data_IF_297599384410
#
_entry.id   IF_297599384410
#
_cell.length_a   1.000
_cell.length_b   1.000
_cell.length_c   1.000
_cell.angle_alpha   90.00
_cell.angle_beta   90.00
_cell.angle_gamma   90.00
#
_symmetry.space_group_name_H-M   'P 1'
#
loop_
_entity.id
_entity.type
_entity.pdbx_description
1 polymer ?
#
# COMPACT_ATOMS: atom_id res chain seq x y z
N UNK A 1 -41.13 -25.05 45.15
CA UNK A 1 -41.27 -24.32 43.75
C UNK A 1 -39.98 -25.10 43.08
N UNK A 2 -40.12 -25.92 42.43
CA UNK A 2 -39.28 -26.70 41.00
C UNK A 2 -38.86 -25.53 39.92
N UNK A 3 -38.13 -25.02 40.08
CA UNK A 3 -38.02 -24.10 38.10
C UNK A 3 -37.53 -24.68 37.21
N UNK A 4 -38.46 -25.38 36.47
CA UNK A 4 -38.56 -26.55 35.07
C UNK A 4 -37.80 -25.97 34.26
N UNK A 5 -36.32 -25.86 34.68
CA UNK A 5 -35.43 -25.24 33.01
C UNK A 5 -36.05 -25.79 31.91
N UNK A 6 -36.61 -24.97 30.92
CA UNK A 6 -37.06 -25.93 29.98
C UNK A 6 -36.05 -26.39 28.81
N UNK A 7 -35.85 -27.80 29.06
CA UNK A 7 -34.95 -28.02 28.15
C UNK A 7 -35.14 -28.01 26.20
N UNK A 8 -35.17 -27.07 25.87
CA UNK A 8 -34.67 -26.84 24.87
C UNK A 8 -34.02 -27.87 23.91
N UNK A 9 -34.40 -28.80 23.41
CA UNK A 9 -34.18 -29.73 22.82
C UNK A 9 -33.22 -29.02 21.61
N UNK A 10 -31.74 -29.70 21.68
CA UNK A 10 -30.99 -28.70 20.99
C UNK A 10 -31.51 -29.00 19.40
N UNK A 11 -31.07 -28.35 18.31
CA UNK A 11 -31.57 -28.32 16.94
C UNK A 11 -30.89 -29.57 15.69
N UNK A 12 -31.69 -30.54 15.13
CA UNK A 12 -31.90 -31.60 15.13
C UNK A 12 -30.47 -31.87 14.19
N UNK A 13 -29.19 -32.83 13.79
CA UNK A 13 -27.84 -32.92 13.59
C UNK A 13 -27.94 -32.15 11.70
N UNK A 14 -29.66 -32.66 11.45
CA UNK A 14 -29.95 -31.84 10.13
C UNK A 14 -29.51 -30.06 9.89
N UNK A 15 -30.37 -29.74 10.95
CA UNK A 15 -30.04 -28.21 11.00
C UNK A 15 -28.84 -27.79 11.77
N UNK A 16 -27.88 -28.69 12.34
CA UNK A 16 -26.68 -28.11 12.55
C UNK A 16 -25.65 -27.64 11.14
N UNK A 17 -26.22 -29.03 10.53
CA UNK A 17 -25.27 -29.00 9.42
C UNK A 17 -25.53 -28.31 8.57
N UNK A 18 -26.89 -27.93 7.79
CA UNK A 18 -27.29 -26.80 7.08
C UNK A 18 -26.69 -25.33 7.85
N UNK A 19 -27.08 -25.15 9.09
CA UNK A 19 -26.34 -24.28 9.74
C UNK A 19 -25.00 -23.93 9.36
N UNK A 20 -24.00 -24.83 9.61
CA UNK A 20 -22.57 -25.10 9.38
C UNK A 20 -22.41 -24.78 7.56
N UNK A 21 -23.00 -25.45 6.87
CA UNK A 21 -23.15 -24.93 5.64
C UNK A 21 -23.20 -23.18 5.02
N UNK A 22 -24.44 -23.17 5.27
CA UNK A 22 -24.56 -21.63 5.47
C UNK A 22 -23.15 -20.98 6.03
N UNK A 23 -23.42 -21.02 7.44
CA UNK A 23 -22.19 -20.27 8.12
C UNK A 23 -20.73 -20.50 7.27
N UNK A 24 -20.10 -20.84 6.93
CA UNK A 24 -19.14 -21.65 5.78
C UNK A 24 -19.05 -20.43 4.85
N UNK A 25 -20.13 -20.65 4.22
CA UNK A 25 -19.96 -19.93 3.05
C UNK A 25 -20.57 -18.69 3.08
N UNK A 26 -20.83 -18.08 4.18
CA UNK A 26 -20.73 -16.60 4.34
C UNK A 26 -19.70 -16.18 4.69
N UNK A 27 -18.85 -16.71 5.34
CA UNK A 27 -17.42 -16.40 5.71
C UNK A 27 -16.91 -16.55 4.84
N UNK A 28 -16.71 -17.52 3.70
CA UNK A 28 -16.14 -17.80 2.79
C UNK A 28 -16.49 -16.50 1.54
N UNK A 29 -17.70 -15.81 1.57
CA UNK A 29 -17.95 -14.63 0.73
C UNK A 29 -17.56 -13.61 2.01
N UNK A 30 -17.70 -13.08 2.77
CA UNK A 30 -17.04 -12.11 3.64
C UNK A 30 -15.74 -11.83 2.89
N UNK A 31 -15.12 -13.13 3.35
CA UNK A 31 -13.75 -13.37 3.42
C UNK A 31 -12.53 -12.57 1.92
N UNK A 32 -13.29 -13.20 0.90
CA UNK A 32 -13.41 -13.27 -0.65
C UNK A 32 -13.18 -11.01 -0.63
N UNK A 33 -14.45 -10.74 -0.21
CA UNK A 33 -14.55 -9.47 -0.38
C UNK A 33 -13.36 -8.20 0.54
N UNK A 34 -13.38 -8.98 1.54
CA UNK A 34 -12.28 -7.71 2.59
C UNK A 34 -11.15 -8.19 2.32
N UNK A 35 -10.57 -8.86 2.19
CA UNK A 35 -9.34 -9.22 2.24
C UNK A 35 -8.49 -8.34 0.65
N UNK A 36 -9.03 -8.71 -0.46
CA UNK A 36 -8.69 -7.58 -1.53
C UNK A 36 -8.88 -6.29 -1.17
N UNK A 37 -9.92 -5.37 -0.41
CA UNK A 37 -10.05 -4.01 0.15
C UNK A 37 -8.68 -3.81 1.13
N UNK A 38 -8.91 -4.86 2.12
CA UNK A 38 -7.39 -4.37 2.56
C UNK A 38 -5.73 -3.99 2.50
N UNK A 39 -5.90 -4.99 1.43
CA UNK A 39 -4.41 -4.78 0.78
C UNK A 39 -4.35 -3.56 -0.29
N UNK A 40 -5.56 -3.59 -0.63
CA UNK A 40 -5.50 -2.25 -1.60
C UNK A 40 -5.86 -0.79 -0.52
N UNK A 41 -5.71 -1.13 0.41
CA UNK A 41 -5.66 -0.05 1.37
C UNK A 41 -4.61 0.72 2.50
N UNK A 42 -3.24 -1.47 2.06
CA UNK A 42 -2.03 -0.79 2.45
C UNK A 42 -1.40 -0.34 0.95
N UNK A 43 -1.81 -0.76 0.04
CA UNK A 43 -1.15 -0.05 -1.15
C UNK A 43 -1.27 1.94 -1.55
N UNK A 44 -2.51 1.86 -1.14
CA UNK A 44 -3.32 3.11 -1.17
C UNK A 44 -2.32 4.06 0.02
N UNK A 45 -1.83 3.58 1.23
CA UNK A 45 -1.29 4.15 2.49
C UNK A 45 0.59 4.09 1.84
N UNK A 46 1.19 2.91 1.37
CA UNK A 46 2.03 3.22 0.43
C UNK A 46 1.85 4.74 -0.47
N UNK A 47 1.69 4.74 -1.47
CA UNK A 47 1.89 5.47 -2.33
C UNK A 47 1.08 6.68 -1.82
N UNK A 48 0.05 7.35 -0.47
CA UNK A 48 0.56 8.73 0.56
C UNK A 48 1.46 8.70 0.70
N UNK A 49 2.27 7.78 1.68
CA UNK A 49 3.31 7.83 2.08
C UNK A 49 4.76 8.40 0.95
N UNK A 50 4.47 7.63 -0.42
CA UNK A 50 5.41 8.54 -1.32
C UNK A 50 5.28 9.85 -1.76
N UNK A 51 4.19 10.28 -2.23
CA UNK A 51 3.14 11.39 -2.05
C UNK A 51 4.09 12.55 -1.08
N UNK A 52 3.73 12.43 0.12
CA UNK A 52 4.19 12.71 1.09
C UNK A 52 5.58 13.61 1.08
N UNK A 53 6.38 12.34 0.97
CA UNK A 53 8.04 12.01 0.92
C UNK A 53 8.29 12.79 -0.56
N UNK A 54 7.44 12.82 -1.62
CA UNK A 54 8.23 13.88 -2.59
C UNK A 54 7.68 15.30 -2.48
N UNK A 55 6.45 15.60 -1.66
CA UNK A 55 6.16 16.83 -1.58
C UNK A 55 7.30 17.53 -0.30
N UNK A 56 7.89 16.72 0.30
CA UNK A 56 8.79 16.96 1.48
C UNK A 56 10.10 17.09 0.79
N UNK A 57 10.91 16.52 -0.18
CA UNK A 57 11.92 16.10 -0.85
C UNK A 57 11.34 17.56 -1.90
N UNK A 58 10.63 17.86 -2.39
CA UNK A 58 10.61 19.32 -3.50
C UNK A 58 10.61 20.39 -3.11
N UNK A 59 10.71 20.66 -1.71
CA UNK A 59 11.59 22.19 -1.16
C UNK A 59 12.39 22.26 -0.90
N UNK A 60 13.09 23.84 -1.02
CA UNK A 60 13.93 24.61 -1.61
C UNK A 60 14.65 23.49 -0.52
N UNK A 61 15.04 23.35 0.90
CA UNK A 61 15.96 23.29 1.66
C UNK A 61 16.16 21.77 1.34
N UNK A 62 15.31 20.47 1.38
CA UNK A 62 15.76 19.20 1.09
C UNK A 62 15.95 18.92 0.13
N UNK A 63 15.54 19.18 -0.93
CA UNK A 63 16.24 19.27 -2.30
C UNK A 63 17.92 19.62 -2.37
N UNK A 64 18.20 20.91 -1.89
CA UNK A 64 19.58 21.26 -1.74
C UNK A 64 20.46 19.97 -0.83
N UNK A 65 19.93 19.43 0.24
CA UNK A 65 20.70 18.34 0.92
C UNK A 65 20.36 17.71 0.23
N UNK A 66 19.51 17.13 -0.59
CA UNK A 66 19.75 15.52 -1.23
C UNK A 66 20.72 15.90 -2.16
N UNK A 67 21.14 17.04 -2.88
CA UNK A 67 22.43 17.67 -3.87
C UNK A 67 23.45 17.53 -3.51
N UNK A 68 23.54 17.86 -2.53
CA UNK A 68 24.78 18.14 -1.44
C UNK A 68 25.21 17.39 -0.75
N UNK A 69 24.56 16.31 -0.08
CA UNK A 69 24.93 15.32 0.91
C UNK A 69 24.79 13.74 0.52
N UNK A 70 25.60 12.97 0.09
CA UNK A 70 25.75 11.75 -0.14
C UNK A 70 24.58 10.68 1.11
N UNK A 71 24.66 11.43 2.49
CA UNK A 71 24.44 10.92 3.49
C UNK A 71 22.57 10.90 3.19
N UNK A 72 22.05 11.91 3.00
CA UNK A 72 20.95 12.22 2.94
C UNK A 72 19.89 11.63 1.25
N UNK A 73 20.92 11.67 0.61
CA UNK A 73 20.61 10.62 -0.75
C UNK A 73 20.37 9.05 -0.73
N UNK A 74 21.11 8.62 0.24
CA UNK A 74 21.00 7.41 0.53
C UNK A 74 19.86 6.65 1.23
N UNK A 75 20.13 7.86 2.50
CA UNK A 75 18.77 8.02 3.45
C UNK A 75 17.51 8.31 2.42
N UNK A 76 16.88 9.22 1.36
CA UNK A 76 16.08 8.92 0.89
C UNK A 76 15.90 7.79 -0.03
N UNK A 77 16.84 7.19 -0.78
CA UNK A 77 16.47 5.65 -1.34
C UNK A 77 16.15 4.34 -0.64
N UNK A 78 17.02 4.96 0.87
CA UNK A 78 16.04 3.70 1.95
C UNK A 78 14.96 4.01 2.40
N UNK A 79 14.57 5.09 2.19
CA UNK A 79 12.72 5.63 2.50
C UNK A 79 12.06 4.56 1.35
N UNK A 80 12.56 5.23 -0.01
CA UNK A 80 12.24 4.72 -1.41
C UNK A 80 12.27 2.61 -1.18
N UNK A 81 13.16 2.27 -1.11
CA UNK A 81 13.32 0.73 -0.91
C UNK A 81 11.99 0.33 0.10
N UNK A 82 12.28 1.10 1.28
CA UNK A 82 11.24 0.53 2.31
C UNK A 82 9.70 0.23 2.16
N UNK A 83 9.37 1.78 0.79
CA UNK A 83 8.12 1.86 0.07
C UNK A 83 7.92 0.49 -0.87
N UNK A 84 8.83 0.03 -1.45
CA UNK A 84 9.36 -1.52 -2.22
C UNK A 84 8.53 -2.37 -1.39
N UNK A 85 9.58 -2.74 -0.17
CA UNK A 85 9.49 -3.63 0.83
C UNK A 85 7.75 -4.10 1.10
N UNK A 86 7.50 -2.47 1.61
CA UNK A 86 5.83 -2.81 1.57
C UNK A 86 4.68 -3.09 0.68
N UNK A 87 5.32 -2.56 -0.54
CA UNK A 87 4.10 -3.31 -1.86
C UNK A 87 4.37 -4.57 -1.79
N UNK A 88 5.79 -5.20 -1.71
CA UNK A 88 5.95 -6.47 -1.73
C UNK A 88 5.19 -7.33 -1.35
N UNK A 89 5.24 -6.67 0.30
CA UNK A 89 4.55 -7.49 1.24
C UNK A 89 3.17 -7.64 1.04
N UNK A 90 2.47 -6.93 0.37
CA UNK A 90 0.95 -7.57 -0.39
C UNK A 90 1.29 -8.88 -1.29
N UNK A 91 1.12 -10.12 -0.26
CA UNK A 91 0.81 -10.74 -1.29
C UNK A 91 -0.30 -11.48 -1.71
N UNK A 92 -1.04 -12.16 -2.78
CA UNK A 92 -2.05 -12.82 -3.20
C UNK A 92 -2.92 -12.01 -4.13
N UNK A 93 -3.26 -12.83 -5.40
CA UNK A 93 -3.50 -12.96 -6.58
C UNK A 93 -5.07 -12.40 -7.16
N UNK A 94 -5.65 -11.50 -6.44
CA UNK A 94 -7.25 -10.95 -7.19
C UNK A 94 -6.38 -9.71 -8.19
N UNK A 95 -6.44 -9.92 -9.38
CA UNK A 95 -6.23 -9.02 -10.49
C UNK A 95 -6.31 -7.59 -10.44
N UNK A 96 -7.13 -6.78 -10.04
CA UNK A 96 -7.04 -5.67 -9.48
C UNK A 96 -6.52 -5.54 -8.19
N UNK A 97 -5.98 -5.71 -7.37
CA UNK A 97 -4.62 -5.56 -6.58
C UNK A 97 -3.80 -5.76 -6.97
N UNK A 98 -3.69 -6.79 -7.91
CA UNK A 98 -2.27 -6.97 -8.78
C UNK A 98 -1.67 -5.69 -9.59
N UNK A 99 -2.78 -5.11 -10.20
CA UNK A 99 -2.70 -4.27 -11.11
C UNK A 99 -2.79 -2.72 -10.14
N UNK A 100 -3.09 -2.63 -9.34
CA UNK A 100 -2.93 -1.26 -8.66
C UNK A 100 -1.19 -1.41 -8.22
N UNK A 101 -0.71 -2.05 -7.89
CA UNK A 101 0.06 -2.64 -7.09
C UNK A 101 1.14 -2.60 -8.01
N UNK A 102 0.74 -3.13 -9.28
CA UNK A 102 2.00 -2.63 -10.22
C UNK A 102 1.97 -1.36 -10.60
N UNK A 103 1.23 -0.43 -10.96
CA UNK A 103 1.07 1.30 -10.96
C UNK A 103 2.00 1.63 -10.13
N UNK A 104 1.70 1.09 -8.52
CA UNK A 104 2.44 1.84 -7.33
C UNK A 104 3.66 1.89 -7.28
N UNK A 105 4.15 0.75 -7.31
CA UNK A 105 5.40 0.21 -8.02
C UNK A 105 6.42 0.80 -8.82
N UNK A 106 5.55 0.91 -10.06
CA UNK A 106 6.28 2.34 -11.33
C UNK A 106 6.29 3.36 -10.39
N UNK A 107 5.53 4.10 -10.11
CA UNK A 107 5.54 5.42 -9.26
C UNK A 107 6.90 5.37 -8.33
N UNK A 108 6.94 4.71 -7.51
CA UNK A 108 8.15 4.52 -6.33
C UNK A 108 9.43 3.95 -7.79
N UNK A 109 9.43 3.36 -8.19
CA UNK A 109 10.55 3.49 -9.02
C UNK A 109 10.86 4.74 -9.82
N UNK A 110 10.45 5.50 -10.16
CA UNK A 110 10.20 6.42 -11.10
C UNK A 110 10.84 7.67 -9.84
N UNK A 111 10.33 7.51 -8.76
CA UNK A 111 10.55 8.49 -7.33
C UNK A 111 12.37 8.16 -7.11
N UNK A 112 12.86 6.30 -7.13
CA UNK A 112 14.16 6.53 -6.83
C UNK A 112 15.04 6.58 -7.66
N UNK A 113 14.20 6.47 -9.60
CA UNK A 113 15.79 7.48 -10.47
C UNK A 113 15.37 8.81 -10.27
N UNK A 114 14.50 9.38 -10.00
CA UNK A 114 14.78 10.87 -9.72
C UNK A 114 16.07 11.47 -8.96
N UNK A 115 16.01 10.45 -7.29
CA UNK A 115 17.03 10.22 -6.26
C UNK A 115 18.42 9.89 -7.01
N UNK A 116 18.36 9.09 -7.75
CA UNK A 116 19.75 8.54 -8.58
C UNK A 116 20.60 9.46 -9.25
N UNK A 117 19.33 10.43 -10.56
CA UNK A 117 19.91 11.30 -11.57
C UNK A 117 20.23 12.05 -10.32
N UNK A 118 20.15 12.47 -9.32
CA UNK A 118 21.02 13.55 -8.43
C UNK A 118 22.27 13.78 -8.08
N UNK A 119 23.03 12.68 -8.06
CA UNK A 119 24.54 12.11 -8.23
C UNK A 119 25.08 12.04 -9.04
N UNK A 120 24.42 12.25 -10.61
CA UNK A 120 25.30 12.08 -12.06
C UNK A 120 25.73 13.27 -12.49
N UNK A 121 25.99 14.71 -11.01
CA UNK A 121 26.20 16.27 -12.05
C UNK A 121 25.10 16.59 -13.07
N UNK A 122 23.84 16.16 -12.80
CA UNK A 122 23.04 16.59 -14.51
C UNK A 122 22.18 17.52 -13.52
N UNK A 123 21.90 18.40 -14.55
CA UNK A 123 21.29 19.69 -14.40
C UNK A 123 20.35 19.84 -13.32
N UNK A 124 20.47 19.93 -11.98
CA UNK A 124 19.54 20.09 -10.85
C UNK A 124 18.24 20.54 -10.90
N UNK A 125 18.14 21.51 -11.72
CA UNK A 125 16.91 22.41 -11.97
C UNK A 125 15.81 21.76 -13.03
N UNK A 126 16.34 20.68 -13.96
CA UNK A 126 15.89 19.28 -15.28
C UNK A 126 15.11 18.77 -13.84
N UNK A 127 15.93 18.04 -13.00
CA UNK A 127 15.33 16.70 -12.48
C UNK A 127 14.39 17.68 -10.98
N UNK A 128 14.34 18.85 -10.98
CA UNK A 128 13.67 19.12 -9.60
C UNK A 128 12.48 19.78 -10.25
N UNK A 129 11.87 19.72 -11.88
CA UNK A 129 11.11 20.46 -12.44
C UNK A 129 10.28 18.82 -13.02
N UNK A 130 11.37 17.56 -12.88
CA UNK A 130 10.40 16.73 -13.44
C UNK A 130 9.67 15.99 -11.98
N UNK A 131 10.35 15.99 -10.89
CA UNK A 131 9.73 15.73 -9.44
C UNK A 131 8.64 16.37 -9.08
N UNK A 132 8.63 17.71 -9.51
CA UNK A 132 7.90 18.63 -9.84
C UNK A 132 6.11 17.97 -10.54
N UNK A 133 6.71 17.71 -12.14
CA UNK A 133 5.92 17.28 -13.30
C UNK A 133 5.13 15.98 -12.51
N UNK A 134 6.09 15.14 -12.07
CA UNK A 134 5.77 13.73 -11.73
C UNK A 134 4.49 13.88 -10.33
N UNK A 135 4.66 14.80 -9.63
CA UNK A 135 3.95 15.00 -8.00
C UNK A 135 2.79 15.19 -8.96
N UNK A 136 2.51 16.38 -9.98
CA UNK A 136 1.06 17.10 -10.19
C UNK A 136 0.83 15.59 -11.13
N UNK A 137 1.59 14.57 -11.81
CA UNK A 137 0.90 13.26 -12.64
C UNK A 137 0.21 12.37 -11.62
N UNK A 138 1.27 12.18 -10.82
CA UNK A 138 0.39 11.56 -9.39
C UNK A 138 -0.70 11.83 -8.55
N UNK A 139 -0.94 13.31 -8.98
CA UNK A 139 -1.94 13.91 -7.85
C UNK A 139 -3.44 14.08 -8.90
N UNK A 140 -3.40 14.30 -10.22
CA UNK A 140 -4.31 13.70 -10.88
C UNK A 140 -4.71 12.12 -10.85
#
# INVERSE_FOLDING_TARGET
MKSTRLMLKGPPPSEQKAATTIQAHWRGFVLRRTRPLEKLQVIYQVRQDLKDHMQVLAGPSQWEKLCSDPKERLRWSECAMALLLRLDSVQGAHSNVRDVRKVVTKEVIAFQEIIDSTSKDASTDVIRRALKSTLTTFIN
#
